data_IF_111561031395
#
_entry.id   IF_111561031395
#
_cell.length_a   1.000
_cell.length_b   1.000
_cell.length_c   1.000
_cell.angle_alpha   90.00
_cell.angle_beta   90.00
_cell.angle_gamma   90.00
#
_symmetry.space_group_name_H-M   'P 1'
#
loop_
_entity.id
_entity.type
_entity.pdbx_description
1 polymer ?
#
# COMPACT_ATOMS: atom_id res chain seq x y z
N UNK A 1 -24.16 7.25 -1.79
CA UNK A 1 -23.58 8.61 -2.65
C UNK A 1 -22.83 7.61 -3.63
N UNK A 2 -22.86 7.78 -4.81
CA UNK A 2 -21.92 7.26 -6.14
C UNK A 2 -19.97 7.87 -5.11
N UNK A 3 -19.33 6.67 -5.31
CA UNK A 3 -17.97 6.60 -4.73
C UNK A 3 -17.33 7.56 -5.46
N UNK A 4 -17.28 9.02 -5.57
CA UNK A 4 -16.92 9.37 -6.47
C UNK A 4 -15.45 9.54 -6.75
N UNK A 5 -14.63 9.28 -5.20
CA UNK A 5 -13.55 9.31 -5.07
C UNK A 5 -12.72 7.79 -5.71
N UNK A 6 -13.66 6.90 -5.29
CA UNK A 6 -13.05 5.59 -6.32
C UNK A 6 -13.19 5.82 -7.92
N UNK A 7 -14.47 5.69 -8.50
CA UNK A 7 -14.85 6.11 -9.74
C UNK A 7 -14.12 6.95 -10.59
N UNK A 8 -13.14 7.64 -9.96
CA UNK A 8 -12.59 8.77 -10.95
C UNK A 8 -10.88 7.93 -11.45
N UNK A 9 -10.85 6.36 -11.08
CA UNK A 9 -9.78 5.32 -11.76
C UNK A 9 -10.67 4.96 -12.64
N UNK A 10 -11.53 4.67 -12.96
CA UNK A 10 -12.46 4.13 -14.26
C UNK A 10 -12.33 4.66 -15.34
N UNK A 11 -11.62 3.66 -16.02
CA UNK A 11 -11.51 4.04 -17.37
C UNK A 11 -12.61 3.68 -18.01
N UNK A 12 -12.34 5.41 -19.47
CA UNK A 12 -13.60 5.39 -20.33
C UNK A 12 -13.84 4.16 -21.00
N UNK A 13 -13.36 2.90 -21.18
CA UNK A 13 -13.66 2.16 -21.80
C UNK A 13 -13.42 0.55 -21.39
N UNK A 14 -14.06 1.25 -20.18
CA UNK A 14 -14.16 -0.30 -19.10
C UNK A 14 -15.61 -1.02 -19.21
N UNK A 15 -15.13 -2.28 -19.62
CA UNK A 15 -16.35 -3.02 -20.54
C UNK A 15 -18.01 -3.32 -19.72
N UNK A 16 -17.51 -3.63 -18.38
CA UNK A 16 -18.77 -3.80 -17.34
C UNK A 16 -19.42 -2.74 -16.89
N UNK A 17 -20.61 -2.81 -16.88
CA UNK A 17 -21.29 -1.89 -15.38
C UNK A 17 -20.75 -1.65 -13.97
N UNK A 18 -20.53 -2.49 -13.25
CA UNK A 18 -19.51 -2.58 -12.49
C UNK A 18 -18.50 -2.51 -12.48
N UNK A 19 -17.77 -2.01 -11.06
CA UNK A 19 -16.00 -1.68 -11.00
C UNK A 19 -15.80 -2.24 -10.08
N UNK A 20 -15.16 -3.01 -10.04
CA UNK A 20 -13.89 -3.11 -9.04
C UNK A 20 -12.80 -2.96 -9.25
N UNK A 21 -12.40 -1.51 -8.58
CA UNK A 21 -11.40 -1.29 -8.89
C UNK A 21 -9.89 -2.10 -8.76
N UNK A 22 -8.84 -2.09 -8.90
CA UNK A 22 -7.71 -3.01 -9.49
C UNK A 22 -6.70 -2.34 -9.17
N UNK A 23 -6.12 -3.00 -8.47
CA UNK A 23 -4.54 -2.22 -7.91
C UNK A 23 -3.59 -2.93 -7.23
N UNK A 24 -1.99 -3.28 -7.18
CA UNK A 24 -1.36 -3.45 -6.06
C UNK A 24 -0.82 -2.66 -4.86
N UNK A 25 -0.64 -2.92 -3.90
CA UNK A 25 -0.12 -3.00 -2.83
C UNK A 25 1.41 -1.60 -2.47
N UNK A 26 2.05 -1.82 -3.71
CA UNK A 26 3.50 -1.04 -3.56
C UNK A 26 4.48 -1.92 -4.35
N UNK A 27 5.06 -2.79 -3.54
CA UNK A 27 7.04 -2.57 -4.01
C UNK A 27 6.44 -4.33 -4.33
N UNK A 28 7.23 -4.43 -5.59
CA UNK A 28 7.37 -5.35 -6.52
C UNK A 28 8.85 -6.09 -6.56
N UNK A 29 9.00 -6.78 -7.25
CA UNK A 29 9.86 -7.91 -7.17
C UNK A 29 11.07 -6.71 -8.33
N UNK A 30 11.90 -6.39 -7.70
CA UNK A 30 13.45 -5.96 -7.85
C UNK A 30 13.94 -6.84 -9.11
N UNK A 31 14.24 -6.07 -10.46
CA UNK A 31 14.56 -6.67 -11.90
C UNK A 31 16.40 -7.10 -11.18
N UNK A 32 16.83 -8.44 -11.34
CA UNK A 32 18.05 -9.12 -11.17
C UNK A 32 19.22 -8.03 -11.68
N UNK A 33 19.21 -7.21 -12.81
CA UNK A 33 19.94 -6.48 -13.31
C UNK A 33 20.15 -5.19 -12.35
N UNK A 34 19.45 -4.85 -11.63
CA UNK A 34 18.91 -3.50 -10.75
C UNK A 34 20.01 -3.71 -9.40
N UNK A 35 20.14 -4.85 -9.25
CA UNK A 35 20.82 -5.45 -8.35
C UNK A 35 21.84 -5.22 -8.24
N UNK A 36 22.36 -5.74 -9.80
CA UNK A 36 23.84 -5.76 -10.21
C UNK A 36 24.33 -4.28 -10.43
N UNK A 37 23.52 -3.70 -11.09
CA UNK A 37 23.64 -2.13 -11.16
C UNK A 37 24.06 -1.30 -9.91
N UNK A 38 23.34 -1.72 -8.83
CA UNK A 38 23.33 -1.26 -7.71
C UNK A 38 24.85 -1.88 -6.90
N UNK A 39 25.21 -3.12 -6.88
CA UNK A 39 26.58 -3.67 -7.28
C UNK A 39 27.79 -2.33 -7.88
N UNK A 40 27.28 -2.31 -9.03
CA UNK A 40 28.24 -1.58 -9.44
C UNK A 40 28.34 0.25 -9.15
N UNK A 41 27.86 0.52 -8.80
CA UNK A 41 27.18 1.97 -8.50
C UNK A 41 28.10 2.15 -6.91
N UNK A 42 27.93 0.79 -6.21
CA UNK A 42 28.87 0.98 -4.96
C UNK A 42 30.21 0.21 -5.12
N UNK A 43 30.83 0.24 -6.06
CA UNK A 43 32.04 -0.11 -6.51
C UNK A 43 32.73 1.27 -6.86
N UNK A 44 33.52 1.65 -6.16
CA UNK A 44 34.24 2.76 -6.20
C UNK A 44 35.40 2.71 -7.75
N UNK A 45 35.87 1.16 -8.03
CA UNK A 45 36.83 1.05 -8.89
C UNK A 45 35.91 0.84 -10.75
N UNK A 46 34.38 0.69 -10.08
CA UNK A 46 33.28 0.92 -11.84
C UNK A 46 33.43 2.17 -12.04
N UNK A 47 33.03 1.81 -13.76
CA UNK A 47 33.06 3.31 -14.00
C UNK A 47 31.26 3.06 -14.30
N UNK A 48 30.66 3.68 -13.77
CA UNK A 48 29.40 3.34 -13.38
C UNK A 48 28.64 4.46 -11.94
N UNK A 49 28.56 5.50 -12.60
CA UNK A 49 28.14 7.19 -11.67
C UNK A 49 26.44 7.00 -11.43
N UNK A 50 26.26 7.84 -10.78
CA UNK A 50 25.11 8.38 -10.24
C UNK A 50 24.18 8.59 -11.89
N UNK A 51 24.44 8.82 -12.38
CA UNK A 51 23.58 9.52 -13.76
C UNK A 51 23.22 7.90 -14.47
N UNK A 52 24.04 7.09 -14.41
CA UNK A 52 24.47 5.16 -14.72
C UNK A 52 23.44 4.74 -13.40
N UNK A 53 23.09 5.20 -12.17
CA UNK A 53 22.32 4.69 -11.31
C UNK A 53 21.24 5.09 -11.38
N UNK A 54 20.78 6.40 -11.69
CA UNK A 54 19.51 7.06 -11.88
C UNK A 54 18.68 6.39 -12.91
N UNK A 55 19.43 6.02 -14.40
CA UNK A 55 18.98 5.56 -15.39
C UNK A 55 18.27 4.27 -15.06
N UNK A 56 19.06 3.47 -14.58
CA UNK A 56 19.11 2.10 -13.90
C UNK A 56 17.87 1.82 -13.01
N UNK A 57 17.44 2.62 -12.15
CA UNK A 57 16.35 3.24 -11.04
C UNK A 57 15.19 3.23 -11.85
N UNK A 58 15.13 3.98 -12.93
CA UNK A 58 14.20 5.22 -14.03
C UNK A 58 13.60 3.60 -14.98
N UNK A 59 14.22 3.01 -15.69
CA UNK A 59 14.32 1.70 -16.18
C UNK A 59 13.69 0.90 -15.73
N UNK A 60 13.91 0.63 -14.62
CA UNK A 60 13.16 -0.87 -13.47
C UNK A 60 11.92 -0.08 -13.23
N UNK A 61 11.43 1.35 -12.74
CA UNK A 61 10.25 1.81 -12.49
C UNK A 61 9.40 1.38 -14.18
N UNK A 62 10.30 2.58 -14.44
CA UNK A 62 9.33 2.17 -16.64
C UNK A 62 8.71 0.12 -16.45
N UNK A 63 10.08 -0.34 -16.54
CA UNK A 63 9.37 -1.84 -16.75
C UNK A 63 8.55 -2.40 -15.80
N UNK A 64 8.57 -1.82 -14.52
CA UNK A 64 7.39 -2.80 -13.63
C UNK A 64 5.90 -1.60 -13.56
N UNK A 65 6.13 -0.65 -14.12
CA UNK A 65 5.00 0.16 -14.64
C UNK A 65 4.22 -0.43 -15.63
N UNK A 66 4.98 -0.46 -16.97
CA UNK A 66 4.97 -1.64 -18.03
C UNK A 66 3.91 -2.96 -17.83
N UNK A 67 4.61 -3.90 -16.61
CA UNK A 67 3.97 -4.90 -16.35
C UNK A 67 2.32 -4.49 -15.58
N UNK A 68 2.56 -3.31 -14.91
CA UNK A 68 1.10 -3.63 -14.26
C UNK A 68 0.14 -3.04 -15.40
N UNK A 69 0.54 -2.36 -16.44
CA UNK A 69 0.00 -1.92 -17.62
C UNK A 69 -1.13 -2.73 -18.41
N UNK A 70 -0.37 -3.75 -18.36
CA UNK A 70 -0.29 -5.35 -19.44
C UNK A 70 -0.68 -6.57 -18.23
N UNK A 71 -0.71 -6.40 -17.46
CA UNK A 71 -1.99 -7.45 -16.56
C UNK A 71 -3.09 -6.62 -16.41
N UNK A 72 -3.17 -5.19 -17.03
CA UNK A 72 -4.56 -4.91 -16.92
C UNK A 72 -5.16 -3.71 -15.58
N UNK A 73 -4.09 -3.72 -14.93
CA UNK A 73 -4.70 -2.60 -13.84
C UNK A 73 -5.25 -1.33 -13.64
N UNK A 74 -5.75 -1.15 -12.80
CA UNK A 74 -6.41 0.05 -13.23
C UNK A 74 -5.62 1.35 -12.74
N UNK A 75 -4.73 1.09 -11.41
CA UNK A 75 -4.17 2.13 -10.75
C UNK A 75 -2.74 1.38 -10.54
N UNK A 76 -1.88 1.67 -11.00
CA UNK A 76 -0.86 1.08 -10.87
C UNK A 76 0.23 1.85 -10.08
N UNK A 77 1.66 1.45 -9.44
CA UNK A 77 2.42 1.78 -9.27
C UNK A 77 4.11 1.78 -9.64
N UNK A 78 5.03 2.83 -9.65
CA UNK A 78 6.44 1.96 -9.90
C UNK A 78 6.86 1.00 -9.62
N UNK A 79 6.04 0.33 -8.31
CA UNK A 79 7.11 -1.04 -7.82
C UNK A 79 8.00 -0.63 -6.63
N UNK A 80 8.46 0.62 -6.36
CA UNK A 80 9.38 0.60 -5.32
C UNK A 80 10.66 0.30 -5.92
N UNK A 81 10.64 0.68 -7.14
CA UNK A 81 11.97 0.42 -7.88
C UNK A 81 13.76 1.32 -7.00
N UNK A 82 13.36 2.26 -7.07
CA UNK A 82 14.33 3.61 -6.22
C UNK A 82 14.47 3.24 -4.73
N UNK A 83 13.20 2.24 -4.13
CA UNK A 83 13.46 2.66 -2.33
C UNK A 83 14.33 1.60 -2.35
N UNK A 84 14.67 1.49 -1.19
CA UNK A 84 15.35 0.19 -0.27
C UNK A 84 15.17 -0.56 1.02
N UNK A 85 14.52 0.22 1.93
CA UNK A 85 13.78 -0.23 2.99
C UNK A 85 12.86 0.89 3.35
N UNK A 86 11.23 0.65 4.02
CA UNK A 86 10.32 1.40 3.77
C UNK A 86 10.63 2.44 4.99
N UNK A 87 11.60 1.85 5.74
CA UNK A 87 11.77 3.32 6.86
C UNK A 87 13.22 3.75 6.70
N UNK A 88 14.06 3.03 6.49
CA UNK A 88 15.44 3.43 5.76
C UNK A 88 15.45 4.68 4.43
N UNK A 89 14.57 4.55 3.57
CA UNK A 89 14.39 5.50 2.67
C UNK A 89 14.10 7.05 3.33
N UNK A 90 13.29 6.83 3.93
CA UNK A 90 12.61 8.33 4.39
C UNK A 90 13.60 8.97 5.65
N UNK A 91 13.90 8.04 6.40
CA UNK A 91 15.14 8.38 7.12
C UNK A 91 16.71 8.98 6.62
N UNK A 92 16.81 8.62 5.80
CA UNK A 92 17.84 9.49 4.62
C UNK A 92 17.42 10.50 4.21
N UNK A 93 15.99 11.10 4.32
CA UNK A 93 15.62 12.11 3.71
C UNK A 93 14.72 13.23 4.46
N UNK A 94 14.89 12.59 5.99
CA UNK A 94 14.25 13.96 7.20
C UNK A 94 15.17 13.59 7.83
N UNK A 95 15.85 15.24 8.10
CA UNK A 95 16.47 15.69 9.04
C UNK A 95 16.07 14.97 10.32
N UNK A 96 17.33 15.26 11.78
CA UNK A 96 16.98 14.58 13.09
C UNK A 96 16.97 12.68 13.02
N UNK A 97 16.71 12.37 11.90
CA UNK A 97 17.40 10.52 11.81
C UNK A 97 19.05 10.60 11.51
N UNK A 98 19.58 9.76 12.22
CA UNK A 98 21.16 9.16 12.18
C UNK A 98 20.65 7.61 12.14
N UNK A 99 21.61 7.10 11.46
CA UNK A 99 21.87 5.28 11.37
C UNK A 99 22.99 4.91 12.39
N UNK A 100 23.16 4.40 13.31
CA UNK A 100 24.09 4.00 14.19
C UNK A 100 24.56 2.55 13.88
N UNK A 101 24.32 1.81 12.61
CA UNK A 101 24.55 0.35 12.31
C UNK A 101 23.57 -0.31 12.60
N UNK A 102 23.62 -1.77 12.33
CA UNK A 102 22.78 -2.55 12.71
C UNK A 102 22.13 -3.37 13.11
N UNK A 103 20.69 -2.95 13.58
CA UNK A 103 20.37 -3.87 14.65
C UNK A 103 19.75 -5.12 14.35
N UNK A 104 19.96 -6.38 15.28
CA UNK A 104 19.72 -7.99 14.83
C UNK A 104 17.85 -7.77 15.23
N UNK A 105 17.29 -8.29 14.20
CA UNK A 105 15.85 -8.53 14.39
C UNK A 105 16.12 -9.71 14.47
N UNK A 106 15.91 -10.94 13.99
CA UNK A 106 15.66 -11.75 13.65
C UNK A 106 16.62 -13.32 13.57
N UNK A 107 17.33 -14.19 13.63
CA UNK A 107 17.96 -15.54 13.05
C UNK A 107 19.50 -14.77 12.45
N UNK A 108 19.33 -14.68 11.63
CA UNK A 108 20.67 -13.88 10.78
C UNK A 108 20.44 -12.68 10.03
N UNK A 109 18.81 -11.80 10.28
CA UNK A 109 18.77 -10.56 9.55
C UNK A 109 18.94 -9.63 10.88
N UNK A 110 19.38 -8.64 9.72
CA UNK A 110 19.66 -7.88 10.65
C UNK A 110 19.06 -5.89 9.75
N UNK A 111 18.25 -5.14 10.52
CA UNK A 111 17.69 -4.10 9.91
C UNK A 111 18.81 -3.18 10.44
N UNK A 112 18.84 -1.85 9.64
CA UNK A 112 20.03 -0.56 10.02
C UNK A 112 19.13 0.41 10.51
N UNK A 113 18.40 -0.27 11.63
CA UNK A 113 17.56 1.01 12.76
C UNK A 113 17.92 2.51 12.76
N UNK A 114 16.78 3.40 12.04
CA UNK A 114 17.84 4.64 12.09
C UNK A 114 17.24 4.92 14.22
N UNK A 115 17.88 6.31 13.99
CA UNK A 115 17.82 7.31 15.77
C UNK A 115 17.37 7.95 15.04
N UNK A 116 16.17 8.68 16.08
CA UNK A 116 15.83 10.03 15.75
C UNK A 116 16.79 11.22 17.10
N UNK A 117 17.74 11.90 16.72
CA UNK A 117 18.53 12.06 17.71
C UNK A 117 18.61 13.73 18.01
N UNK A 118 18.02 14.66 16.78
CA UNK A 118 16.83 15.84 17.15
C UNK A 118 15.89 15.80 16.55
N UNK A 119 15.11 17.31 16.52
CA UNK A 119 14.03 17.42 15.75
C UNK A 119 14.18 16.91 14.35
N UNK A 120 13.02 16.95 13.83
CA UNK A 120 12.53 16.15 12.73
C UNK A 120 12.32 16.99 11.55
N UNK A 121 12.94 17.34 10.59
CA UNK A 121 12.55 18.19 9.08
C UNK A 121 12.65 18.03 8.05
N UNK A 122 11.55 18.41 7.53
CA UNK A 122 11.11 18.51 6.07
C UNK A 122 12.53 18.99 5.11
N UNK A 123 13.59 18.16 4.70
CA UNK A 123 14.87 18.98 3.94
C UNK A 123 14.39 18.74 2.28
N UNK A 124 14.18 17.58 2.28
CA UNK A 124 14.07 17.19 0.51
C UNK A 124 13.24 16.53 -0.01
N UNK A 125 12.81 16.42 -1.30
CA UNK A 125 11.47 15.74 -1.97
C UNK A 125 11.30 14.51 -1.71
N UNK A 126 10.66 13.75 -0.91
CA UNK A 126 10.71 12.27 -1.00
C UNK A 126 10.40 11.16 -2.19
N UNK A 127 9.22 11.86 -2.67
CA UNK A 127 8.68 10.61 -3.79
C UNK A 127 7.62 11.63 -4.78
N UNK A 128 8.21 12.81 -4.69
CA UNK A 128 7.65 13.92 -5.96
C UNK A 128 8.31 13.71 -6.95
N UNK A 129 9.53 13.15 -7.65
CA UNK A 129 9.68 12.54 -8.12
C UNK A 129 9.60 11.20 -8.87
N UNK A 130 9.88 10.45 -8.01
CA UNK A 130 9.07 9.19 -8.10
C UNK A 130 7.69 9.37 -9.25
N UNK A 131 6.99 9.91 -9.07
CA UNK A 131 5.24 9.88 -8.74
C UNK A 131 5.42 10.89 -10.18
N UNK A 132 6.21 11.97 -10.48
CA UNK A 132 6.19 12.93 -11.68
C UNK A 132 6.63 12.21 -12.96
N UNK A 133 7.84 11.40 -12.70
CA UNK A 133 8.48 9.97 -13.65
C UNK A 133 7.09 8.95 -13.50
N UNK A 134 7.24 8.47 -13.18
CA UNK A 134 6.44 7.15 -13.11
C UNK A 134 4.91 7.71 -14.12
N UNK A 135 4.25 8.83 -13.52
CA UNK A 135 2.84 9.18 -13.82
C UNK A 135 3.26 9.82 -15.28
N UNK A 136 4.42 10.19 -16.04
CA UNK A 136 4.66 10.80 -17.13
C UNK A 136 5.04 9.58 -18.11
N UNK A 137 5.53 8.12 -17.38
CA UNK A 137 5.49 7.09 -18.32
C UNK A 137 4.36 6.12 -18.26
N UNK A 138 3.26 6.75 -17.49
CA UNK A 138 2.45 5.56 -17.47
C UNK A 138 1.04 5.93 -18.03
N UNK A 139 0.00 5.43 -19.24
CA UNK A 139 -1.08 5.55 -19.30
C UNK A 139 -1.92 5.65 -18.43
N UNK A 140 -1.77 5.09 -17.22
CA UNK A 140 -2.40 4.68 -15.70
C UNK A 140 -2.25 5.67 -14.85
N UNK A 141 -3.76 5.59 -13.72
CA UNK A 141 -3.52 6.20 -12.79
C UNK A 141 -1.99 6.00 -11.87
N UNK A 142 -1.60 6.88 -10.64
CA UNK A 142 -0.18 6.04 -10.28
C UNK A 142 -0.72 6.54 -8.50
N UNK A 143 -0.81 5.11 -7.81
CA UNK A 143 -0.82 5.10 -6.77
C UNK A 143 0.62 5.49 -5.96
N UNK A 144 0.65 6.57 -4.72
CA UNK A 144 1.61 6.20 -4.28
C UNK A 144 1.94 5.78 -2.85
N UNK A 145 2.57 4.67 -2.60
CA UNK A 145 1.95 4.28 -1.40
C UNK A 145 3.84 4.89 -0.22
N UNK A 146 3.01 5.95 0.70
CA UNK A 146 4.32 5.96 1.58
C UNK A 146 4.48 5.47 2.76
N UNK A 147 5.34 5.45 3.76
CA UNK A 147 5.54 4.80 4.82
C UNK A 147 4.44 5.85 6.19
N UNK A 148 3.82 5.27 6.70
CA UNK A 148 3.14 6.29 8.18
C UNK A 148 4.01 6.88 8.97
N UNK A 149 3.62 7.90 9.89
CA UNK A 149 4.11 8.33 10.68
C UNK A 149 4.40 7.47 11.81
N UNK A 150 3.76 6.38 12.19
CA UNK A 150 3.61 5.64 13.36
C UNK A 150 4.85 4.51 13.00
N UNK A 151 4.32 4.03 12.27
CA UNK A 151 5.83 3.21 11.85
C UNK A 151 6.89 3.57 11.56
N UNK A 152 7.15 5.06 11.00
CA UNK A 152 8.52 5.86 11.04
C UNK A 152 8.70 6.27 12.30
N UNK A 153 8.08 6.02 13.22
CA UNK A 153 8.33 6.20 14.20
C UNK A 153 8.80 4.82 15.42
N UNK A 154 7.42 3.98 15.06
CA UNK A 154 8.09 2.72 16.11
C UNK A 154 9.67 1.98 15.65
N UNK A 155 9.44 1.70 14.31
CA UNK A 155 10.50 1.24 13.48
C UNK A 155 11.98 2.07 13.70
N UNK A 156 12.11 3.34 14.57
CA UNK A 156 13.08 4.37 14.95
C UNK A 156 13.28 3.71 16.60
N UNK A 157 14.57 4.22 16.96
CA UNK A 157 15.02 4.69 18.17
C UNK A 157 14.99 6.19 18.28
N UNK A 158 13.99 6.60 19.57
CA UNK A 158 13.63 8.04 19.80
C UNK A 158 14.58 8.65 20.84
N UNK A 159 15.83 9.44 20.54
CA UNK A 159 16.12 9.93 21.59
C UNK A 159 15.93 11.34 21.72
N UNK A 160 15.47 11.84 20.62
CA UNK A 160 14.64 13.73 20.58
C UNK A 160 13.77 14.16 21.57
N UNK A 161 12.43 13.35 21.50
CA UNK A 161 11.15 13.45 21.78
C UNK A 161 11.19 13.16 23.13
N UNK A 162 10.05 13.84 23.99
CA UNK A 162 10.02 13.35 25.60
C UNK A 162 9.26 11.87 25.06
N UNK A 163 8.71 11.41 24.21
CA UNK A 163 7.42 10.28 24.26
C UNK A 163 7.24 9.93 22.12
N UNK A 164 7.01 8.95 22.04
CA UNK A 164 6.94 7.78 20.70
C UNK A 164 6.16 8.46 19.93
N UNK A 165 4.74 9.18 20.79
CA UNK A 165 3.47 10.02 20.52
C UNK A 165 3.89 11.09 19.61
N UNK A 166 4.60 11.72 20.68
CA UNK A 166 5.09 13.27 19.92
C UNK A 166 6.05 13.22 18.40
N UNK A 167 6.92 12.00 18.61
CA UNK A 167 7.52 12.12 17.42
C UNK A 167 6.75 11.61 16.54
N UNK A 168 5.36 10.52 16.49
CA UNK A 168 4.73 9.96 15.38
C UNK A 168 3.86 11.85 14.94
N UNK A 169 3.03 12.51 15.89
CA UNK A 169 2.32 13.76 15.33
C UNK A 169 3.64 14.31 14.57
N UNK A 170 4.87 14.81 15.17
CA UNK A 170 5.94 15.63 13.97
C UNK A 170 5.96 15.21 12.84
N UNK A 171 6.05 13.23 13.26
CA UNK A 171 5.98 12.63 11.48
C UNK A 171 5.32 13.32 10.38
N UNK A 172 4.00 12.65 11.41
CA UNK A 172 2.75 13.03 10.68
C UNK A 172 3.09 14.40 9.51
N UNK A 173 3.24 15.44 10.55
CA UNK A 173 2.98 16.90 9.65
C UNK A 173 3.77 16.83 8.55
N UNK A 174 5.32 16.46 8.85
CA UNK A 174 6.22 16.24 7.84
C UNK A 174 5.33 15.14 6.46
N UNK A 175 4.65 13.93 6.89
CA UNK A 175 3.88 13.11 6.36
C UNK A 175 3.02 14.05 5.35
N UNK A 176 2.27 15.07 5.68
CA UNK A 176 1.43 16.01 4.96
C UNK A 176 2.09 16.67 4.21
N UNK A 177 3.57 17.20 4.67
CA UNK A 177 3.59 18.32 3.91
C UNK A 177 4.32 17.72 2.12
N UNK A 178 4.89 15.84 2.35
CA UNK A 178 5.36 15.39 1.30
C UNK A 178 3.81 15.51 0.56
N UNK A 179 2.80 15.11 1.40
CA UNK A 179 1.36 14.34 0.37
C UNK A 179 0.48 15.53 -0.25
N UNK A 180 0.72 16.71 0.13
CA UNK A 180 0.91 18.27 -0.58
C UNK A 180 1.43 18.64 -1.49
N UNK A 181 2.46 18.19 -1.56
CA UNK A 181 3.66 18.28 -3.04
C UNK A 181 3.02 17.13 -3.74
N UNK A 182 2.78 15.88 -3.37
CA UNK A 182 2.51 14.79 -4.89
C UNK A 182 0.95 15.57 -4.73
N UNK A 183 0.19 15.67 -4.48
CA UNK A 183 -1.37 16.23 -4.96
C UNK A 183 -1.25 17.60 -5.58
N UNK A 184 -0.46 18.49 -5.48
CA UNK A 184 -0.10 19.34 -6.45
C UNK A 184 0.62 19.23 -7.61
N UNK A 185 1.59 17.99 -7.52
CA UNK A 185 2.35 17.34 -9.07
C UNK A 185 1.29 16.70 -9.61
N UNK A 186 -0.33 16.07 -9.05
CA UNK A 186 -1.28 15.81 -9.34
C UNK A 186 -1.48 14.34 -9.25
N UNK A 187 -1.15 13.99 -7.69
CA UNK A 187 -1.13 12.78 -7.25
C UNK A 187 -2.82 12.44 -6.73
N UNK A 188 -3.46 11.65 -7.07
CA UNK A 188 -4.81 11.57 -6.45
C UNK A 188 -5.36 10.08 -5.64
N UNK A 189 -4.16 9.39 -5.71
CA UNK A 189 -4.20 8.02 -4.64
C UNK A 189 -3.17 7.97 -4.00
N UNK A 190 -3.36 8.43 -2.82
CA UNK A 190 -2.32 7.93 -1.84
C UNK A 190 -2.65 6.85 -0.96
N UNK A 191 -1.34 6.11 -0.24
CA UNK A 191 -1.38 4.87 0.38
C UNK A 191 -1.00 5.13 1.34
N UNK A 192 -1.09 5.40 2.65
CA UNK A 192 -0.44 5.27 4.17
C UNK A 192 -0.26 3.76 4.38
N UNK A 193 0.93 3.18 5.23
CA UNK A 193 1.66 2.18 5.13
C UNK A 193 1.46 2.17 6.40
N UNK A 194 0.97 1.04 7.66
CA UNK A 194 1.44 1.34 8.78
C UNK A 194 1.43 -0.22 9.59
N UNK A 195 2.56 -0.61 8.85
CA UNK A 195 2.46 -2.38 9.06
C UNK A 195 2.90 -2.96 10.93
N UNK A 196 2.87 -1.48 11.05
CA UNK A 196 2.85 -1.27 13.07
C UNK A 196 1.64 -1.37 13.90
N UNK A 197 0.53 -0.57 13.13
CA UNK A 197 -0.51 -0.61 13.99
C UNK A 197 -1.11 -2.04 14.27
N UNK A 198 -0.96 -3.02 13.71
CA UNK A 198 -1.81 -4.07 14.38
C UNK A 198 -0.96 -4.92 15.07
N UNK A 199 0.49 -4.37 15.30
CA UNK A 199 1.51 -5.57 16.54
C UNK A 199 1.08 -4.85 17.81
N UNK A 200 0.45 -3.60 18.71
CA UNK A 200 -0.07 -3.31 19.92
C UNK A 200 -1.50 -3.33 19.74
N UNK A 201 -1.58 -3.25 21.25
CA UNK A 201 -3.33 -3.25 21.25
C UNK A 201 -3.73 -1.57 21.41
N UNK A 202 -3.27 -0.85 22.24
CA UNK A 202 -3.39 0.47 22.61
C UNK A 202 -3.11 1.64 21.33
N UNK A 203 -2.38 1.21 20.41
CA UNK A 203 -1.98 2.26 19.65
C UNK A 203 -2.36 2.51 18.22
N UNK A 204 -3.75 2.12 17.85
CA UNK A 204 -4.92 2.92 17.20
C UNK A 204 -5.02 4.20 17.41
N UNK A 205 -5.24 4.79 18.55
CA UNK A 205 -5.66 5.98 18.85
C UNK A 205 -4.34 6.89 18.45
N UNK A 206 -3.27 7.04 18.33
CA UNK A 206 -2.29 7.69 18.36
C UNK A 206 -2.11 7.79 16.53
N UNK A 207 -2.38 6.25 15.80
CA UNK A 207 -2.56 6.47 14.53
C UNK A 207 -3.55 7.05 13.90
N UNK A 208 -4.85 7.04 14.47
CA UNK A 208 -6.01 8.09 14.44
C UNK A 208 -5.55 9.39 14.30
N UNK A 209 -5.04 10.41 15.66
CA UNK A 209 -4.76 11.45 15.75
C UNK A 209 -3.49 11.69 14.56
N UNK A 210 -2.57 10.76 14.46
CA UNK A 210 -1.62 11.10 13.06
C UNK A 210 -2.27 11.19 11.47
N UNK A 211 -3.32 10.32 11.42
CA UNK A 211 -4.27 10.68 10.20
C UNK A 211 -4.75 11.73 9.71
N UNK A 212 -5.23 12.13 11.30
CA UNK A 212 -6.16 13.52 10.95
C UNK A 212 -5.28 14.54 10.59
N UNK A 213 -3.88 14.67 11.31
CA UNK A 213 -2.74 15.39 10.86
C UNK A 213 -2.49 15.55 9.20
N UNK A 214 -2.60 13.97 8.41
CA UNK A 214 -2.13 13.92 7.28
C UNK A 214 -3.09 14.28 6.74
N UNK A 215 -4.33 14.09 6.95
CA UNK A 215 -5.44 15.33 5.98
C UNK A 215 -5.92 15.95 6.26
N UNK A 216 -5.60 16.82 6.90
CA UNK A 216 -6.02 17.93 7.68
C UNK A 216 -6.06 19.01 6.55
N UNK A 217 -5.61 19.54 5.44
CA UNK A 217 -5.48 20.02 4.20
C UNK A 217 -5.61 19.31 2.79
N UNK A 218 -5.56 17.75 2.92
CA UNK A 218 -5.52 17.30 1.49
C UNK A 218 -7.27 17.26 1.22
N UNK A 219 -7.22 17.92 -0.51
CA UNK A 219 -9.11 17.76 -0.66
C UNK A 219 -9.80 16.79 -1.15
N UNK A 220 -11.03 16.42 -0.59
CA UNK A 220 -11.80 15.29 -0.85
C UNK A 220 -11.85 14.47 -2.29
N UNK A 221 -11.15 14.99 -3.23
CA UNK A 221 -11.03 14.07 -4.50
C UNK A 221 -10.10 13.22 -4.44
N UNK A 222 -8.71 13.68 -3.73
CA UNK A 222 -7.45 12.59 -3.38
C UNK A 222 -8.06 11.57 -2.47
N UNK A 223 -8.01 10.62 -3.22
CA UNK A 223 -8.05 9.15 -2.10
C UNK A 223 -6.87 8.77 -1.22
N UNK A 224 -7.50 8.94 -0.41
CA UNK A 224 -6.28 8.06 0.87
C UNK A 224 -6.67 6.50 1.65
N UNK A 225 -5.89 5.96 1.48
CA UNK A 225 -5.73 4.23 1.47
C UNK A 225 -4.85 4.60 2.71
N UNK A 226 -5.16 3.40 3.84
CA UNK A 226 -4.51 2.74 4.44
C UNK A 226 -4.20 1.19 4.32
N UNK A 227 -3.06 0.54 4.06
CA UNK A 227 -2.60 0.10 4.45
C UNK A 227 -2.16 -0.85 5.20
N UNK A 228 -2.64 -1.92 6.44
CA UNK A 228 -2.72 -2.85 7.55
C UNK A 228 -2.11 -3.89 6.75
N UNK A 229 -0.77 -4.17 6.98
CA UNK A 229 -0.23 -5.98 7.06
C UNK A 229 -0.13 -6.78 8.24
N UNK A 230 -0.51 -7.73 8.45
CA UNK A 230 -0.11 -8.57 9.62
C UNK A 230 -1.29 -8.39 10.76
N UNK A 231 -1.24 -8.97 11.82
CA UNK A 231 -1.93 -8.64 12.85
C UNK A 231 -2.69 -9.75 13.11
N UNK A 232 -3.94 -9.17 14.11
CA UNK A 232 -5.26 -9.59 14.09
C UNK A 232 -6.12 -8.30 14.71
N UNK A 233 -6.73 -8.05 13.20
CA UNK A 233 -7.81 -6.67 13.34
C UNK A 233 -8.77 -6.89 14.14
N UNK A 234 -9.08 -7.78 14.71
CA UNK A 234 -10.31 -7.62 16.16
C UNK A 234 -9.39 -6.74 16.98
N UNK A 235 -8.18 -6.81 16.99
CA UNK A 235 -7.67 -5.31 18.13
C UNK A 235 -7.80 -4.00 17.59
N UNK A 236 -7.89 -3.69 16.80
CA UNK A 236 -8.36 -2.44 15.97
C UNK A 236 -9.74 -1.94 15.76
N UNK A 237 -10.27 -3.14 15.47
CA UNK A 237 -11.73 -3.41 15.02
C UNK A 237 -12.88 -2.76 15.62
N UNK A 238 -13.86 -1.63 16.26
CA UNK A 238 -14.17 -1.38 15.06
C UNK A 238 -13.13 0.13 14.63
N UNK A 239 -12.59 0.88 15.90
CA UNK A 239 -11.99 1.62 16.18
C UNK A 239 -11.24 2.23 14.59
N UNK A 240 -10.98 1.45 14.02
CA UNK A 240 -10.51 1.92 12.41
C UNK A 240 -11.47 2.87 11.75
N UNK A 241 -12.76 2.60 11.24
CA UNK A 241 -13.34 2.69 10.87
C UNK A 241 -14.04 4.56 11.09
N UNK A 242 -13.15 4.92 12.44
CA UNK A 242 -13.51 6.48 12.93
C UNK A 242 -12.20 7.20 12.17
N UNK A 243 -11.27 6.24 11.85
CA UNK A 243 -10.21 6.62 10.96
C UNK A 243 -10.06 7.47 9.44
N UNK A 244 -9.69 8.49 9.79
CA UNK A 244 -10.16 9.75 8.14
C UNK A 244 -9.37 9.17 6.50
N UNK A 245 -9.79 8.43 6.18
CA UNK A 245 -9.56 7.17 5.24
C UNK A 245 -10.61 6.83 4.78
N UNK A 246 -10.61 7.00 2.91
CA UNK A 246 -11.59 6.75 2.21
C UNK A 246 -11.49 4.79 2.16
N UNK A 247 -10.15 4.28 2.26
CA UNK A 247 -9.79 2.70 1.62
C UNK A 247 -9.13 2.34 2.85
N UNK A 248 -9.59 0.79 3.46
CA UNK A 248 -8.20 -0.19 4.07
C UNK A 248 -7.74 -1.38 2.75
N UNK A 249 -6.95 -1.20 3.06
CA UNK A 249 -5.79 -2.59 2.01
C UNK A 249 -5.33 -3.41 2.90
N UNK A 250 -6.34 -4.77 2.92
CA UNK A 250 -5.96 -5.49 4.19
C UNK A 250 -5.68 -7.14 3.98
N UNK A 251 -4.73 -7.52 4.60
CA UNK A 251 -4.01 -8.66 4.06
C UNK A 251 -5.27 -9.90 4.73
N UNK A 252 -5.62 -11.22 4.05
CA UNK A 252 -6.47 -12.12 4.12
C UNK A 252 -6.23 -13.23 3.59
N UNK A 253 -6.25 -13.18 2.32
CA UNK A 253 -5.49 -14.43 2.05
C UNK A 253 -4.82 -15.94 2.19
N UNK A 254 -3.65 -15.11 2.59
CA UNK A 254 -2.51 -15.97 3.51
C UNK A 254 -3.17 -16.76 4.74
N UNK A 255 -4.11 -16.26 4.90
CA UNK A 255 -5.14 -16.49 6.41
C UNK A 255 -6.17 -17.62 6.46
N UNK A 256 -6.66 -17.73 5.21
CA UNK A 256 -7.31 -18.16 4.43
C UNK A 256 -9.16 -17.19 4.78
N UNK A 257 -8.32 -16.18 4.99
CA UNK A 257 -10.02 -15.10 5.33
C UNK A 257 -10.35 -15.53 7.04
N UNK A 258 -9.73 -16.22 7.73
CA UNK A 258 -10.30 -16.83 9.20
C UNK A 258 -10.88 -15.64 9.88
N UNK A 259 -10.49 -13.98 9.44
CA UNK A 259 -10.71 -12.90 10.15
C UNK A 259 -11.56 -12.16 9.07
N UNK A 260 -12.25 -12.54 8.45
CA UNK A 260 -13.31 -11.77 7.42
C UNK A 260 -14.48 -11.91 8.42
N UNK A 261 -15.08 -12.37 9.47
CA UNK A 261 -16.24 -12.09 10.16
C UNK A 261 -15.77 -10.77 11.04
N UNK A 262 -14.77 -10.80 11.48
CA UNK A 262 -14.27 -9.00 12.41
C UNK A 262 -15.02 -7.69 11.64
N UNK A 263 -14.67 -7.99 10.34
CA UNK A 263 -15.82 -7.06 9.71
C UNK A 263 -16.93 -6.79 9.33
N UNK A 264 -18.08 -7.93 9.82
CA UNK A 264 -19.22 -7.94 9.39
C UNK A 264 -20.30 -7.17 10.91
N UNK A 265 -19.56 -6.90 12.19
CA UNK A 265 -20.41 -6.51 12.87
C UNK A 265 -19.16 -5.73 14.05
N UNK A 266 -19.58 -4.14 14.07
CA UNK A 266 -20.32 -3.47 13.34
C UNK A 266 -20.27 -3.46 11.47
N UNK A 267 -20.81 -2.68 10.95
CA UNK A 267 -21.11 -2.67 9.06
C UNK A 267 -19.42 -2.02 9.11
N UNK A 268 -18.85 -3.03 8.14
CA UNK A 268 -17.90 -1.91 7.09
C UNK A 268 -18.24 -0.79 7.08
N UNK A 269 -17.91 0.47 7.36
CA UNK A 269 -18.46 1.84 6.36
C UNK A 269 -17.75 2.12 5.28
N UNK A 270 -16.41 1.70 5.36
CA UNK A 270 -14.94 2.51 4.39
C UNK A 270 -15.35 1.14 2.91
N UNK A 271 -14.43 2.14 2.23
CA UNK A 271 -13.69 1.04 1.08
C UNK A 271 -12.77 -0.37 1.36
N UNK A 272 -13.22 -1.27 1.13
CA UNK A 272 -12.24 -2.10 1.34
C UNK A 272 -11.39 -3.02 0.09
N UNK A 273 -10.05 -2.50 0.14
CA UNK A 273 -9.37 -3.38 -0.47
C UNK A 273 -8.53 -4.56 -0.21
N UNK A 274 -9.14 -5.67 -0.83
CA UNK A 274 -9.23 -7.14 -0.46
C UNK A 274 -8.05 -7.84 -1.02
N UNK A 275 -7.06 -8.33 -0.33
CA UNK A 275 -6.05 -9.39 -0.63
C UNK A 275 -6.72 -10.24 -1.14
N UNK A 276 -6.63 -10.44 -2.67
CA UNK A 276 -7.09 -11.84 -3.22
C UNK A 276 -5.73 -12.81 -3.59
N UNK A 277 -4.87 -12.37 -3.54
CA UNK A 277 -3.66 -13.34 -4.18
C UNK A 277 -2.71 -13.33 -2.47
N UNK A 278 -1.96 -14.64 -2.32
CA UNK A 278 -1.51 -14.55 -0.90
C UNK A 278 0.24 -13.88 -1.59
N UNK A 279 0.66 -12.68 -1.07
CA UNK A 279 1.96 -12.63 -1.47
C UNK A 279 3.15 -13.28 -0.91
N UNK A 280 3.16 -14.66 0.09
CA UNK A 280 4.06 -14.96 1.01
C UNK A 280 4.36 -16.74 -0.14
N UNK A 281 3.58 -17.09 -0.86
CA UNK A 281 3.67 -18.31 -1.63
C UNK A 281 3.79 -17.48 -3.44
N UNK A 282 4.96 -18.46 -3.87
CA UNK A 282 5.28 -18.72 -5.01
C UNK A 282 4.49 -19.47 -5.98
N UNK A 283 3.69 -19.94 -5.68
CA UNK A 283 2.51 -20.07 -6.79
C UNK A 283 1.33 -19.35 -6.98
N UNK A 284 1.27 -19.54 -8.49
CA UNK A 284 -0.03 -18.75 -8.88
C UNK A 284 -1.21 -18.93 -9.00
N UNK A 285 -2.23 -18.50 -8.20
CA UNK A 285 -3.49 -18.43 -7.55
C UNK A 285 -4.17 -18.68 -9.35
N UNK A 286 -5.48 -19.76 -9.52
CA UNK A 286 -5.32 -19.94 -10.52
C UNK A 286 -7.25 -18.62 -10.79
N UNK A 287 -7.60 -18.14 -11.59
CA UNK A 287 -8.27 -17.31 -12.03
C UNK A 287 -9.86 -17.15 -10.90
N UNK A 288 -10.43 -18.80 -11.07
CA UNK A 288 -11.09 -19.51 -10.32
C UNK A 288 -10.98 -19.26 -8.58
N UNK A 289 -9.80 -19.66 -8.54
CA UNK A 289 -9.19 -19.40 -6.72
C UNK A 289 -9.49 -17.89 -6.69
N UNK A 290 -9.09 -16.70 -7.26
CA UNK A 290 -9.25 -15.53 -7.07
C UNK A 290 -10.97 -14.85 -7.09
N UNK A 291 -11.51 -15.49 -8.13
CA UNK A 291 -12.89 -15.54 -8.25
C UNK A 291 -13.69 -15.59 -6.95
N UNK A 292 -13.66 -16.57 -6.00
CA UNK A 292 -14.22 -17.53 -5.26
C UNK A 292 -13.33 -16.40 -4.01
N UNK A 293 -12.03 -16.09 -3.68
CA UNK A 293 -11.65 -14.95 -3.34
C UNK A 293 -12.46 -13.65 -2.88
N UNK A 294 -12.53 -13.31 -4.03
CA UNK A 294 -13.38 -11.78 -4.57
C UNK A 294 -14.96 -12.22 -3.99
N UNK A 295 -15.39 -13.41 -4.20
CA UNK A 295 -16.85 -13.42 -3.38
C UNK A 295 -16.76 -13.55 -2.03
N UNK A 296 -15.80 -13.48 -1.11
CA UNK A 296 -15.28 -13.25 0.30
C UNK A 296 -15.45 -11.84 0.19
N UNK A 297 -15.19 -11.08 -0.16
CA UNK A 297 -15.07 -9.80 0.21
C UNK A 297 -16.72 -8.92 -0.04
N UNK A 298 -17.57 -9.26 -1.07
CA UNK A 298 -18.82 -9.40 -1.16
C UNK A 298 -19.75 -9.55 -0.03
N UNK A 299 -19.42 -10.30 0.45
CA UNK A 299 -20.05 -10.67 2.04
C UNK A 299 -19.83 -9.48 2.69
N UNK A 300 -18.74 -8.78 2.78
CA UNK A 300 -18.27 -7.52 3.89
C UNK A 300 -19.35 -6.50 3.30
N UNK A 301 -18.66 -5.73 1.93
CA UNK A 301 -19.24 -4.81 1.18
C UNK A 301 -19.74 -5.02 -0.07
N UNK A 302 -20.44 -4.01 -0.44
CA UNK A 302 -20.93 -4.13 -1.59
C UNK A 302 -20.07 -3.74 -2.57
N UNK A 303 -20.29 -3.94 -3.70
CA UNK A 303 -19.43 -3.87 -5.04
C UNK A 303 -18.71 -2.47 -5.27
N UNK A 304 -19.33 -1.53 -4.76
CA UNK A 304 -18.85 -0.47 -4.85
C UNK A 304 -18.21 0.54 -4.10
N UNK A 305 -18.05 -0.58 -3.08
CA UNK A 305 -17.10 0.05 -1.79
C UNK A 305 -15.65 -1.40 -1.98
N UNK A 306 -15.65 -2.22 -2.71
CA UNK A 306 -14.49 -3.18 -3.42
C UNK A 306 -13.78 -2.68 -3.87
N UNK A 307 -12.18 -2.99 -3.64
CA UNK A 307 -11.18 -2.97 -4.45
C UNK A 307 -10.48 -4.50 -4.59
N UNK A 308 -9.83 -4.84 -5.05
CA UNK A 308 -9.33 -6.06 -5.41
C UNK A 308 -7.59 -5.76 -5.45
N UNK A 309 -6.77 -6.30 -4.16
CA UNK A 309 -5.40 -6.00 -4.05
C UNK A 309 -4.78 -7.41 -3.97
N UNK A 310 -3.60 -7.45 -4.44
CA UNK A 310 -2.71 -9.02 -3.43
C UNK A 310 -2.72 -8.48 -1.90
N UNK A 311 -2.59 -9.34 -1.24
CA UNK A 311 -2.50 -9.20 0.18
C UNK A 311 -1.55 -8.05 0.52
N UNK A 312 -0.23 -7.65 -0.26
CA UNK A 312 0.89 -7.35 0.53
C UNK A 312 1.59 -6.80 -1.03
N UNK A 313 2.65 -6.15 -1.00
CA UNK A 313 3.82 -5.79 -1.96
C UNK A 313 4.23 -7.14 -2.32
N UNK A 314 4.32 -7.20 -3.13
CA UNK A 314 5.03 -9.11 -3.79
C UNK A 314 6.74 -8.79 -4.34
N UNK A 315 7.30 -7.89 -3.39
CA UNK A 315 8.90 -7.71 -3.70
C UNK A 315 9.66 -8.97 -3.64
N UNK A 316 9.19 -10.08 -3.05
CA UNK A 316 9.85 -11.20 -2.07
C UNK A 316 9.28 -11.92 -3.06
N UNK A 317 8.58 -12.19 -4.19
CA UNK A 317 7.97 -12.87 -5.28
C UNK A 317 8.84 -13.33 -6.46
N UNK A 318 9.33 -14.55 -6.93
CA UNK A 318 9.65 -14.42 -8.45
C UNK A 318 9.19 -13.25 -9.13
N UNK A 319 9.57 -12.67 -10.58
CA UNK A 319 9.11 -11.66 -11.51
C UNK A 319 8.06 -12.10 -12.11
N UNK A 320 8.15 -13.56 -12.51
CA UNK A 320 7.02 -14.27 -13.80
C UNK A 320 5.60 -14.92 -12.76
N UNK A 321 5.88 -14.70 -11.21
CA UNK A 321 5.02 -14.93 -10.27
C UNK A 321 4.13 -14.06 -10.05
N UNK A 322 4.75 -12.76 -9.56
CA UNK A 322 4.44 -11.81 -9.31
C UNK A 322 3.31 -11.22 -10.79
N UNK A 323 4.01 -11.08 -11.46
CA UNK A 323 3.24 -10.67 -12.73
C UNK A 323 1.76 -12.10 -13.38
N UNK A 324 1.88 -12.96 -13.02
CA UNK A 324 0.85 -14.08 -13.11
C UNK A 324 -0.29 -13.78 -12.11
N UNK A 325 0.18 -13.34 -10.89
CA UNK A 325 -0.61 -13.31 -9.69
C UNK A 325 -1.54 -11.85 -10.78
N UNK A 326 -1.25 -10.99 -11.04
CA UNK A 326 -1.51 -9.85 -11.30
C UNK A 326 -2.74 -9.76 -12.42
N UNK A 327 -2.26 -10.57 -13.13
CA UNK A 327 -2.86 -11.03 -14.73
C UNK A 327 -3.75 -11.44 -14.55
N UNK A 328 -4.04 -13.17 -13.24
CA UNK A 328 -5.34 -13.64 -13.21
C UNK A 328 -6.12 -12.69 -12.27
N UNK A 329 -5.74 -12.38 -11.22
CA UNK A 329 -6.44 -10.90 -10.38
C UNK A 329 -7.38 -9.85 -11.45
N UNK A 330 -6.82 -9.55 -12.09
CA UNK A 330 -7.45 -8.55 -12.96
C UNK A 330 -8.79 -9.41 -14.55
N UNK A 331 -7.82 -10.79 -14.80
CA UNK A 331 -9.29 -11.14 -15.00
C UNK A 331 -10.62 -11.94 -14.12
N UNK A 332 -10.29 -12.46 -13.22
CA UNK A 332 -11.12 -12.58 -12.15
C UNK A 332 -11.85 -11.50 -11.93
N UNK A 333 -11.10 -10.13 -11.35
CA UNK A 333 -12.25 -9.04 -11.15
C UNK A 333 -13.21 -8.85 -11.82
N UNK A 334 -12.95 -8.73 -13.65
CA UNK A 334 -13.82 -8.47 -14.59
C UNK A 334 -14.33 -9.53 -15.02
N UNK A 335 -14.35 -11.10 -14.85
CA UNK A 335 -15.38 -11.78 -14.81
C UNK A 335 -16.65 -11.52 -13.51
N UNK A 336 -15.90 -11.35 -12.12
CA UNK A 336 -16.90 -11.06 -11.19
C UNK A 336 -17.87 -9.70 -11.76
N UNK A 337 -17.37 -8.75 -12.33
CA UNK A 337 -17.98 -7.77 -12.60
C UNK A 337 -19.02 -8.31 -13.41
N UNK A 338 -18.54 -9.28 -14.42
CA UNK A 338 -19.52 -8.86 -15.86
C UNK A 338 -20.89 -10.25 -15.04
N UNK A 339 -20.88 -10.67 -14.12
CA UNK A 339 -21.44 -11.77 -13.33
C UNK A 339 -22.41 -11.11 -12.55
N UNK A 340 -21.97 -9.72 -11.72
CA UNK A 340 -22.35 -8.49 -11.23
C UNK A 340 -23.16 -8.02 -12.46
N UNK A 341 -22.90 -7.88 -13.25
CA UNK A 341 -24.23 -7.35 -14.47
C UNK A 341 -24.97 -8.18 -15.37
N UNK A 342 -24.87 -9.30 -14.86
CA UNK A 342 -25.77 -10.25 -15.43
C UNK A 342 -26.54 -10.81 -14.28
N UNK A 343 -26.15 -10.43 -12.56
CA UNK A 343 -27.29 -10.80 -11.83
C UNK A 343 -26.88 -12.30 -11.58
N UNK A 344 -25.76 -12.59 -11.85
CA UNK A 344 -25.53 -14.31 -11.56
C UNK A 344 -24.54 -14.32 -9.91
N UNK A 345 -24.26 -12.71 -9.38
CA UNK A 345 -23.90 -12.97 -7.89
C UNK A 345 -25.14 -12.19 -7.03
N UNK A 346 -25.33 -12.97 -5.65
CA UNK A 346 -26.16 -12.35 -5.00
C UNK A 346 -25.59 -11.83 -3.98
N UNK A 347 -25.51 -10.25 -3.83
CA UNK A 347 -25.03 -9.64 -2.68
C UNK A 347 -25.80 -9.11 -1.59
N UNK A 348 -25.46 -10.71 -0.97
CA UNK A 348 -26.43 -10.60 0.41
C UNK A 348 -25.21 -10.63 1.64
N UNK A 349 -24.85 -9.02 1.51
CA UNK A 349 -24.38 -8.02 3.21
C UNK A 349 -25.10 -9.05 3.71
N UNK A 350 -23.92 -9.29 5.18
CA UNK A 350 -23.90 -10.33 6.24
C UNK A 350 -25.12 -9.93 7.13
N UNK A 351 -26.24 -9.99 7.40
CA UNK A 351 -26.90 -10.33 8.55
C UNK A 351 -26.09 -11.04 9.55
N UNK A 352 -26.26 -10.61 10.77
CA UNK A 352 -25.68 -11.40 12.29
C UNK A 352 -26.37 -12.40 12.14
N UNK A 353 -25.35 -13.96 11.81
CA UNK A 353 -25.98 -14.87 12.33
C UNK A 353 -26.44 -14.68 14.17
N UNK A 354 -27.61 -14.64 14.71
CA UNK A 354 -27.96 -14.32 15.98
C UNK A 354 -27.08 -15.74 16.84
N UNK A 355 -26.52 -15.22 17.84
CA UNK A 355 -25.70 -16.02 18.59
C UNK A 355 -26.53 -16.78 19.09
N UNK A 356 -26.92 -18.12 19.09
CA UNK A 356 -27.27 -19.11 20.23
C UNK A 356 -26.99 -18.88 21.27
N UNK A 357 -28.14 -18.61 22.49
CA UNK A 357 -27.68 -18.27 23.61
C UNK A 357 -27.46 -19.82 24.94
#
# INVERSE_FOLDING_TARGET
MTNENKDQFRRPDHDNDHFLLTTVVGSYPKPKWLNRAKERYEDDEADFDEENWQEAKDDAARVITDEHERAGLDVVVDGEMRRTEMVEFFAHRIEGYEFNGPVKVWGHNYFDKPSVVSEVEYEDSWLVDEYEFTAAASDRPVKVPITGPYTLANWSFNEAYDDDDELTLELADLVNEEIEKLVDAGARYIQIDEPALATTPDDHAIVGEALEHIVADIPEEVRIGLHVCYGDYSRIYPEILEFPVDEFDLELANGDYEQLDVFKDPEFSKDLALGVCDAHVAEVESVEQIEANIKKGLEVVPPEQLVVSPDCGVKLLPREVAYGKMANMVEAARNIEADLDAGNIDVELGAATPADD
#
